data_IF_745248801624
#
_entry.id   IF_745248801624
#
_cell.length_a   1.000
_cell.length_b   1.000
_cell.length_c   1.000
_cell.angle_alpha   90.00
_cell.angle_beta   90.00
_cell.angle_gamma   90.00
#
_symmetry.space_group_name_H-M   'P 1'
#
loop_
_entity.id
_entity.type
_entity.pdbx_description
1 polymer ?
#
# COMPACT_ATOMS: atom_id res chain seq x y z
N UNK A 1 18.51 -0.52 -6.58
CA UNK A 1 17.07 0.50 -6.12
C UNK A 1 16.80 0.24 -7.22
N UNK A 2 15.08 -0.35 -7.44
CA UNK A 2 14.38 0.03 -8.40
C UNK A 2 13.64 1.13 -8.36
N UNK A 3 14.10 2.40 -8.89
CA UNK A 3 13.02 3.73 -8.78
C UNK A 3 12.06 3.64 -9.83
N UNK A 4 11.78 2.83 -10.76
CA UNK A 4 10.56 2.92 -11.76
C UNK A 4 9.40 1.75 -10.76
N UNK A 5 9.64 1.22 -10.26
CA UNK A 5 9.05 -0.12 -9.37
C UNK A 5 7.40 1.01 -8.98
N UNK A 6 6.28 0.59 -8.27
CA UNK A 6 5.37 0.98 -7.82
C UNK A 6 4.54 0.27 -6.52
N UNK A 7 4.13 1.11 -5.75
CA UNK A 7 3.78 0.27 -4.76
C UNK A 7 2.15 0.26 -4.52
N UNK A 8 1.13 -0.23 -4.71
CA UNK A 8 -0.57 -0.06 -4.59
C UNK A 8 -1.29 -0.85 -3.17
N UNK A 9 -1.67 -0.03 -2.00
CA UNK A 9 -2.31 -0.22 -1.04
C UNK A 9 -3.52 -0.58 -1.40
N UNK A 10 -4.70 -1.30 -1.04
CA UNK A 10 -5.92 -1.67 -0.98
C UNK A 10 -6.47 -1.99 0.47
N UNK A 11 -7.72 -1.78 0.17
CA UNK A 11 -8.97 -2.26 1.29
C UNK A 11 -9.15 -3.44 1.36
N UNK A 12 -10.15 -4.20 2.06
CA UNK A 12 -9.96 -5.35 2.03
C UNK A 12 -11.22 -6.07 1.09
N UNK A 13 -11.71 -5.03 0.60
CA UNK A 13 -12.49 -5.03 -0.77
C UNK A 13 -12.10 -5.06 -2.14
N UNK A 14 -10.74 -5.00 -2.09
CA UNK A 14 -9.99 -4.47 -3.44
C UNK A 14 -9.84 -3.13 -3.65
N UNK A 15 -10.21 -1.82 -3.01
CA UNK A 15 -10.30 -0.93 -3.34
C UNK A 15 -8.93 -0.32 -3.50
N UNK A 16 -8.00 0.44 -4.52
CA UNK A 16 -6.98 0.83 -4.20
C UNK A 16 -6.98 2.14 -3.42
N UNK A 17 -6.39 2.46 -2.21
CA UNK A 17 -6.07 3.42 -1.26
C UNK A 17 -5.32 4.92 -1.63
N UNK A 18 -3.97 3.98 -2.10
CA UNK A 18 -2.86 4.67 -2.42
C UNK A 18 -2.03 3.97 -3.50
N UNK A 19 -0.89 4.74 -3.66
CA UNK A 19 -0.22 4.61 -4.94
C UNK A 19 1.02 5.26 -4.44
N UNK A 20 2.38 4.08 -3.91
CA UNK A 20 3.47 5.11 -3.46
C UNK A 20 5.08 4.30 -4.32
N UNK A 21 5.86 5.09 -4.59
CA UNK A 21 7.35 5.34 -4.86
C UNK A 21 8.03 4.68 -3.83
N UNK A 22 8.74 3.41 -4.18
CA UNK A 22 9.91 2.83 -3.39
C UNK A 22 11.01 4.04 -3.08
N UNK A 23 10.91 4.40 -2.09
CA UNK A 23 11.93 5.43 -1.20
C UNK A 23 11.16 6.69 -0.99
N UNK A 24 10.03 7.02 -1.23
CA UNK A 24 9.17 7.84 -0.50
C UNK A 24 8.64 7.52 1.06
N UNK A 25 8.01 8.31 1.56
CA UNK A 25 7.20 8.38 2.57
C UNK A 25 5.94 6.94 2.35
N UNK A 26 5.34 5.82 3.40
CA UNK A 26 5.12 4.82 3.01
C UNK A 26 3.69 5.72 3.27
N UNK A 27 2.69 4.70 3.76
CA UNK A 27 1.07 4.67 4.12
C UNK A 27 0.92 5.33 5.27
N UNK A 28 0.38 6.09 5.86
CA UNK A 28 0.14 6.69 7.08
C UNK A 28 -1.34 6.52 7.51
N UNK A 29 -1.84 5.39 6.60
CA UNK A 29 -3.48 4.91 7.33
C UNK A 29 -4.54 6.08 7.33
N UNK A 30 -4.11 6.78 6.21
CA UNK A 30 -5.22 7.63 5.81
C UNK A 30 -5.55 7.85 4.27
N UNK A 31 -6.96 7.95 4.21
CA UNK A 31 -7.42 8.14 2.76
C UNK A 31 -8.14 9.21 2.51
N UNK A 32 -7.80 10.30 2.07
CA UNK A 32 -8.55 11.65 1.53
C UNK A 32 -8.34 12.16 2.71
N UNK A 33 -7.74 11.88 3.60
CA UNK A 33 -7.36 12.92 4.73
C UNK A 33 -8.23 12.24 5.78
N UNK A 34 -9.31 11.38 6.19
CA UNK A 34 -9.66 10.31 7.10
C UNK A 34 -8.98 9.41 7.41
N UNK A 35 -9.22 9.14 8.81
CA UNK A 35 -8.10 7.57 9.26
C UNK A 35 -8.95 6.66 8.78
N UNK A 36 -8.63 5.36 8.39
CA UNK A 36 -9.01 4.09 8.07
C UNK A 36 -9.37 3.17 9.15
N UNK A 37 -9.88 2.31 8.88
CA UNK A 37 -10.41 1.38 10.00
C UNK A 37 -9.18 0.73 10.23
N UNK A 38 -9.41 0.29 12.15
CA UNK A 38 -8.13 -0.76 12.19
C UNK A 38 -8.55 -2.23 11.80
N UNK A 39 -8.19 -2.41 10.56
CA UNK A 39 -8.24 -3.45 9.94
C UNK A 39 -7.60 -3.95 8.72
N UNK A 40 -7.68 -4.97 8.21
CA UNK A 40 -6.14 -5.85 7.76
C UNK A 40 -6.28 -5.02 5.99
N UNK A 41 -5.56 -5.05 5.49
CA UNK A 41 -5.16 -3.81 3.88
C UNK A 41 -3.73 -4.68 3.37
N UNK A 42 -3.77 -4.64 1.75
CA UNK A 42 -2.90 -5.71 1.30
C UNK A 42 -1.97 -4.16 0.16
N UNK A 43 -0.83 -4.96 0.05
CA UNK A 43 -0.10 -3.91 -1.03
C UNK A 43 0.05 -5.14 -2.03
N UNK A 44 0.65 -4.62 -3.51
CA UNK A 44 1.33 -4.98 -4.59
C UNK A 44 2.19 -3.55 -4.58
N UNK A 45 3.79 -4.71 -5.22
CA UNK A 45 4.78 -4.01 -5.12
C UNK A 45 4.83 -4.46 -6.96
N UNK A 46 4.89 -3.75 -7.61
CA UNK A 46 4.77 -4.20 -9.80
C UNK A 46 6.91 -3.65 -9.44
N UNK A 47 7.70 -4.77 -9.76
CA UNK A 47 8.92 -4.52 -9.81
C UNK A 47 9.38 -3.88 -11.48
N UNK A 48 10.36 -3.49 -11.70
CA UNK A 48 10.65 -2.73 -12.67
C UNK A 48 10.76 -4.49 -14.28
N UNK A 49 11.16 -5.23 -13.92
CA UNK A 49 11.54 -6.37 -14.27
C UNK A 49 9.98 -7.04 -14.64
N UNK A 50 9.19 -6.73 -14.39
CA UNK A 50 7.58 -7.30 -14.69
C UNK A 50 7.11 -8.18 -12.98
N UNK A 51 7.52 -8.32 -11.95
CA UNK A 51 7.60 -8.93 -10.97
C UNK A 51 6.77 -8.50 -10.38
N UNK A 52 5.93 -8.90 -10.09
CA UNK A 52 4.57 -8.63 -9.01
C UNK A 52 5.18 -9.24 -7.13
N UNK A 53 5.32 -8.50 -6.56
CA UNK A 53 5.47 -9.48 -4.94
C UNK A 53 4.47 -8.63 -4.10
N UNK A 54 3.53 -9.23 -3.43
CA UNK A 54 2.11 -9.14 -2.52
C UNK A 54 2.62 -9.73 -1.22
N UNK A 55 1.64 -8.96 -0.51
CA UNK A 55 1.34 -9.09 1.09
C UNK A 55 0.61 -8.36 2.06
N UNK A 56 -0.09 -8.46 3.22
CA UNK A 56 -0.62 -7.54 3.93
C UNK A 56 -0.28 -7.12 5.13
N UNK A 57 -0.78 -6.02 5.30
CA UNK A 57 -0.35 -5.75 7.25
C UNK A 57 -1.89 -5.30 7.81
N UNK A 58 -1.86 -5.25 8.95
CA UNK A 58 -2.90 -4.88 10.02
C UNK A 58 -2.53 -3.40 10.23
N UNK A 59 -3.50 -2.30 10.47
CA UNK A 59 -3.61 -0.92 11.31
C UNK A 59 -4.25 -1.23 12.29
N UNK A 60 -3.22 -1.12 13.67
CA UNK A 60 -3.70 -1.41 14.86
C UNK A 60 -4.38 0.00 15.49
N UNK A 61 -5.32 0.07 16.27
CA UNK A 61 -5.86 0.90 16.97
C UNK A 61 -5.99 0.53 18.81
N UNK A 62 -4.67 0.93 19.77
CA UNK A 62 -4.55 1.46 21.12
C UNK A 62 -6.02 2.07 21.60
#
# INVERSE_FOLDING_TARGET
>A
FQLGSKIFIYDRFGKILKELSPGGEGWDGRYRGKPMPADDYWFTVALEDGRLRKGHFSLIRR
#
